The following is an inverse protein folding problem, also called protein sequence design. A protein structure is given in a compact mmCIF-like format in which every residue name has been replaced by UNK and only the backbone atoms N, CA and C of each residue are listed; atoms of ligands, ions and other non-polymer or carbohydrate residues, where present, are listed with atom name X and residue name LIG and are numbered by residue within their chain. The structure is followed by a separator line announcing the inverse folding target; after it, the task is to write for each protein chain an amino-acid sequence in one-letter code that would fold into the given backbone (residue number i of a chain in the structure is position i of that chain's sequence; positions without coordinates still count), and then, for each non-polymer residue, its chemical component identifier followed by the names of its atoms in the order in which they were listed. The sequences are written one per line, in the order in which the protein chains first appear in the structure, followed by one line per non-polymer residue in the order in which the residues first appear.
data_IF_459994676432
#
_entry.id   IF_459994676432
#
_cell.length_a   1.000
_cell.length_b   1.000
_cell.length_c   1.000
_cell.angle_alpha   90.00
_cell.angle_beta   90.00
_cell.angle_gamma   90.00
#
_symmetry.space_group_name_H-M   'P 1'
#
loop_
_entity.id
_entity.type
_entity.pdbx_description
1 polymer ?
#
# COMPACT_ATOMS: atom_id res chain seq x y z
N UNK A 1 1.71 17.96 8.20
CA UNK A 1 1.68 16.92 7.32
C UNK A 1 2.51 16.65 9.01
N UNK A 2 1.75 15.41 9.65
CA UNK A 2 2.12 14.74 10.86
C UNK A 2 3.53 13.88 10.37
N UNK A 3 4.00 13.28 11.35
CA UNK A 3 5.30 12.36 11.15
C UNK A 3 5.18 10.75 10.47
N UNK A 4 3.53 10.65 10.93
CA UNK A 4 3.12 9.19 10.14
C UNK A 4 3.47 9.71 8.36
N UNK A 5 3.01 10.95 7.60
CA UNK A 5 3.08 10.96 6.50
C UNK A 5 3.90 10.77 5.83
N UNK A 6 5.58 11.58 6.67
CA UNK A 6 6.76 11.63 6.24
C UNK A 6 7.75 10.16 6.16
N UNK A 7 6.93 9.51 7.35
CA UNK A 7 7.66 7.56 7.12
C UNK A 7 7.08 7.07 6.65
N UNK A 8 6.01 6.67 6.12
CA UNK A 8 5.29 6.43 4.98
C UNK A 8 5.86 6.89 3.25
N UNK A 9 6.00 8.05 3.12
CA UNK A 9 6.81 8.77 2.00
C UNK A 9 8.27 8.46 2.15
N UNK A 10 8.63 8.12 3.05
CA UNK A 10 10.24 7.69 3.30
C UNK A 10 10.56 6.19 2.62
N UNK A 11 9.64 5.55 3.53
CA UNK A 11 9.75 4.20 2.88
C UNK A 11 8.97 3.53 1.51
N UNK A 12 8.07 4.63 1.14
CA UNK A 12 7.76 4.59 -0.36
C UNK A 12 9.28 4.73 -1.05
N UNK A 13 10.18 5.86 -0.79
CA UNK A 13 11.04 6.33 -1.73
C UNK A 13 12.13 4.91 -1.81
N UNK A 14 12.32 4.59 -0.30
CA UNK A 14 13.00 3.46 -0.17
C UNK A 14 13.02 1.80 -1.12
N UNK A 15 11.61 1.72 -1.40
CA UNK A 15 11.19 0.65 -2.10
C UNK A 15 11.51 0.88 -3.41
N UNK A 16 11.23 2.18 -3.57
CA UNK A 16 11.13 2.59 -5.26
C UNK A 16 12.84 2.48 -5.43
N UNK A 17 13.66 3.57 -4.37
CA UNK A 17 15.36 2.89 -4.78
C UNK A 17 16.11 1.72 -4.77
N UNK A 18 15.07 0.93 -4.40
CA UNK A 18 15.47 -0.73 -4.55
C UNK A 18 15.42 -1.45 -6.03
N UNK A 19 14.44 -0.90 -6.24
CA UNK A 19 13.56 -1.47 -7.64
C UNK A 19 14.57 -0.67 -8.75
N UNK A 20 15.13 0.46 -8.38
CA UNK A 20 15.43 0.96 -9.61
C UNK A 20 17.17 0.35 -9.77
N UNK A 21 17.98 0.24 -8.55
CA UNK A 21 18.95 -0.84 -8.09
C UNK A 21 18.98 -2.39 -9.10
N UNK A 22 17.84 -2.53 -9.41
CA UNK A 22 17.49 -3.88 -10.12
C UNK A 22 16.99 -3.65 -11.49
N UNK A 23 17.11 -2.22 -11.75
CA UNK A 23 16.97 -2.03 -13.34
C UNK A 23 15.29 -2.08 -13.32
N UNK A 24 14.19 -1.69 -12.57
CA UNK A 24 12.98 -1.56 -12.48
C UNK A 24 12.25 -0.26 -11.90
N UNK A 25 11.73 0.63 -12.90
CA UNK A 25 11.51 2.14 -12.58
C UNK A 25 10.31 1.79 -12.22
N UNK A 26 9.18 0.92 -12.03
CA UNK A 26 8.39 0.73 -10.98
C UNK A 26 6.71 1.35 -12.50
N UNK A 27 7.27 1.87 -13.44
CA UNK A 27 5.83 2.09 -14.27
C UNK A 27 5.62 1.09 -14.86
N UNK A 28 6.00 -0.50 -14.90
CA UNK A 28 4.49 -1.66 -15.23
C UNK A 28 3.93 -2.03 -14.17
N UNK A 29 2.89 -2.02 -14.69
CA UNK A 29 1.94 -2.79 -13.41
C UNK A 29 2.31 -4.19 -12.98
N UNK A 30 2.34 -4.48 -11.70
CA UNK A 30 2.71 -5.24 -10.72
C UNK A 30 1.67 -6.09 -9.63
N UNK A 31 1.55 -7.44 -9.53
CA UNK A 31 1.39 -7.78 -8.32
C UNK A 31 2.02 -6.56 -6.61
N UNK A 32 0.83 -6.27 -6.09
CA UNK A 32 1.54 -4.94 -4.87
C UNK A 32 0.67 -5.44 -3.59
N UNK A 33 0.80 -5.28 -2.68
CA UNK A 33 0.45 -5.70 -1.53
C UNK A 33 0.09 -4.91 -0.53
N UNK A 34 -0.58 -4.38 0.41
CA UNK A 34 -0.72 -3.39 1.25
C UNK A 34 -1.51 -3.90 2.92
N UNK A 35 -0.25 -3.48 3.60
CA UNK A 35 -0.90 -4.28 4.97
C UNK A 35 -1.29 -3.24 6.04
N UNK A 36 -2.44 -4.04 6.63
CA UNK A 36 -2.92 -3.45 8.03
C UNK A 36 -3.16 -3.98 9.32
N UNK A 37 -2.61 -3.63 10.15
CA UNK A 37 -2.79 -3.84 11.84
C UNK A 37 -3.47 -3.58 12.69
N UNK A 38 -3.96 -4.04 13.67
CA UNK A 38 -4.67 -3.28 14.73
C UNK A 38 -6.06 -3.92 14.87
N UNK A 39 -6.26 -3.31 16.22
CA UNK A 39 -7.76 -3.99 16.96
C UNK A 39 -9.16 -2.97 16.31
N UNK A 40 -8.73 -2.13 15.15
CA UNK A 40 -9.68 -1.02 14.41
C UNK A 40 -10.23 -1.85 13.40
N UNK A 41 -11.06 -1.48 12.55
CA UNK A 41 -12.27 -1.62 11.77
C UNK A 41 -11.97 -2.04 10.74
N UNK A 42 -11.62 -3.84 10.51
CA UNK A 42 -11.27 -4.56 9.61
C UNK A 42 -12.17 -4.71 8.73
N UNK A 43 -13.20 -5.18 9.27
CA UNK A 43 -14.66 -5.22 8.28
C UNK A 43 -14.95 -4.49 7.32
N UNK A 44 -14.82 -2.83 7.82
CA UNK A 44 -15.46 -1.94 7.20
C UNK A 44 -14.11 -1.51 5.74
N UNK A 45 -13.02 -1.74 6.35
CA UNK A 45 -12.11 -1.66 5.34
C UNK A 45 -12.00 -2.16 4.45
N UNK A 46 -12.26 -3.60 4.39
CA UNK A 46 -12.55 -5.15 3.45
C UNK A 46 -13.72 -4.59 2.90
N UNK A 47 -14.64 -3.90 3.11
CA UNK A 47 -15.71 -3.48 2.28
C UNK A 47 -15.65 -2.44 1.42
N UNK A 48 -15.07 -1.41 1.92
CA UNK A 48 -14.55 -0.16 1.67
C UNK A 48 -13.19 -0.36 -0.20
N UNK A 49 -12.12 -0.87 0.52
CA UNK A 49 -11.59 -1.49 -0.80
C UNK A 49 -11.84 -2.68 -1.64
N UNK A 50 -13.00 -3.73 -1.63
CA UNK A 50 -13.47 -4.52 -2.21
C UNK A 50 -14.14 -3.82 -3.37
N UNK A 51 -14.90 -2.70 -2.79
CA UNK A 51 -15.46 -1.31 -3.48
C UNK A 51 -14.79 -0.50 -4.91
N UNK A 52 -13.79 -0.49 -3.96
CA UNK A 52 -12.05 0.41 -4.64
C UNK A 52 -11.47 -0.27 -5.76
N UNK A 53 -11.80 -1.79 -5.78
CA UNK A 53 -11.26 -2.81 -6.60
C UNK A 53 -10.23 -4.08 -5.98
N UNK A 54 -10.18 -3.86 -4.95
CA UNK A 54 -8.83 -4.64 -4.27
C UNK A 54 -9.34 -5.85 -3.98
N UNK A 55 -8.76 -6.61 -3.86
CA UNK A 55 -8.85 -8.01 -3.22
C UNK A 55 -8.53 -8.11 -2.08
N UNK A 56 -9.13 -8.24 -1.36
CA UNK A 56 -8.90 -8.16 0.40
C UNK A 56 -8.54 -9.67 1.38
N UNK A 57 -7.94 -9.90 1.53
CA UNK A 57 -7.60 -11.24 2.49
C UNK A 57 -6.82 -10.55 4.40
N UNK A 58 -7.19 -11.32 5.16
CA UNK A 58 -6.35 -11.42 6.04
C UNK A 58 -6.92 -11.84 7.62
N UNK A 59 -6.40 -11.75 9.17
CA UNK A 59 -6.85 -12.18 9.90
C UNK A 59 -7.34 -11.81 11.13
N UNK A 60 -7.86 -12.00 12.39
CA UNK A 60 -8.35 -11.37 13.22
C UNK A 60 -8.07 -9.99 13.38
N UNK A 61 -6.49 -9.65 13.43
CA UNK A 61 -5.89 -7.83 13.44
C UNK A 61 -4.79 -7.86 12.22
N UNK A 62 -5.08 -8.33 11.29
CA UNK A 62 -4.53 -7.80 10.19
C UNK A 62 -5.21 -7.79 8.63
N UNK A 63 -5.40 -6.89 8.23
CA UNK A 63 -5.67 -6.87 6.73
C UNK A 63 -4.58 -6.97 5.34
N UNK A 64 -4.43 -7.91 4.58
CA UNK A 64 -3.93 -7.09 3.32
C UNK A 64 -4.61 -7.28 2.19
N UNK A 65 -4.51 -6.17 1.35
CA UNK A 65 -5.01 -5.61 0.32
C UNK A 65 -4.02 -5.80 -1.21
N UNK A 66 -4.99 -6.59 -2.12
CA UNK A 66 -3.87 -6.93 -3.05
C UNK A 66 -4.76 -6.26 -4.39
N UNK A 67 -3.80 -5.87 -5.47
CA UNK A 67 -4.31 -5.29 -6.42
C UNK A 67 -2.30 -5.30 -7.41
N UNK A 68 -3.29 -5.55 -8.85
CA UNK A 68 -2.22 -4.88 -9.98
C UNK A 68 -1.90 -3.35 -10.07
N UNK A 69 -0.75 -2.95 -10.02
CA UNK A 69 -0.96 -1.57 -10.22
C UNK A 69 0.54 -0.97 -10.60
N UNK A 70 1.35 0.27 -11.24
CA UNK A 70 2.31 0.58 -11.41
C UNK A 70 2.45 1.17 -10.29
N UNK A 71 4.07 1.61 -9.78
CA UNK A 71 4.74 1.92 -8.49
C UNK A 71 5.64 3.10 -8.78
N UNK A 72 5.85 3.36 -9.80
CA UNK A 72 6.55 4.70 -9.87
C UNK A 72 5.69 5.98 -9.44
N UNK A 73 6.35 6.76 -9.06
CA UNK A 73 6.15 7.97 -7.38
C UNK A 73 4.91 8.43 -8.12
N UNK A 74 4.41 8.89 -9.23
CA UNK A 74 3.11 9.58 -9.98
C UNK A 74 2.13 8.87 -10.08
N UNK A 75 2.02 7.57 -10.19
CA UNK A 75 1.28 6.30 -10.34
C UNK A 75 0.88 6.29 -8.82
N UNK A 76 1.90 5.95 -7.57
CA UNK A 76 1.00 5.66 -6.59
C UNK A 76 0.73 6.11 -5.60
N UNK A 77 1.52 7.92 -5.57
CA UNK A 77 0.91 8.69 -4.89
C UNK A 77 -0.38 9.05 -4.22
N UNK A 78 -1.52 9.13 -5.21
CA UNK A 78 -3.12 8.74 -4.70
C UNK A 78 -3.39 7.56 -4.10
N UNK A 79 -3.17 6.01 -4.52
CA UNK A 79 -2.84 4.58 -3.17
C UNK A 79 -2.08 5.26 -2.19
N UNK A 80 -1.18 5.42 -2.12
CA UNK A 80 -0.58 5.62 -0.59
C UNK A 80 -1.43 6.39 0.05
N UNK A 81 -1.62 7.76 -0.04
CA UNK A 81 -2.71 8.62 0.50
C UNK A 81 -3.84 8.32 0.94
N UNK A 82 -4.64 7.15 0.26
CA UNK A 82 -5.90 6.51 0.02
C UNK A 82 -5.68 5.47 1.20
N UNK A 83 -4.37 5.07 0.90
CA UNK A 83 -4.35 3.87 2.09
C UNK A 83 -4.23 4.43 3.42
N UNK A 84 -3.32 5.42 3.94
CA UNK A 84 -3.25 6.24 4.97
C UNK A 84 -4.52 7.51 5.58
N UNK A 85 -5.44 6.93 4.62
CA UNK A 85 -6.61 7.67 5.14
C UNK A 85 -7.77 6.64 5.36
N UNK A 86 -7.50 5.34 4.95
CA UNK A 86 -8.54 4.69 5.50
C UNK A 86 -7.79 3.83 6.85
N UNK A 87 -6.33 3.79 6.69
CA UNK A 87 -5.95 3.67 8.37
C UNK A 87 -6.56 4.26 9.36
N UNK A 88 -6.43 5.76 9.22
CA UNK A 88 -7.25 6.58 10.04
C UNK A 88 -8.50 6.37 10.46
N UNK A 89 -8.94 6.45 9.23
CA UNK A 89 -10.94 6.38 9.44
C UNK A 89 -11.10 5.13 10.18
N UNK A 90 -10.21 4.05 10.06
CA UNK A 90 -10.99 2.91 10.70
C UNK A 90 -10.10 2.57 11.32
N UNK A 91 -9.37 3.21 12.41
CA UNK A 91 -8.25 3.06 13.54
C UNK A 91 -7.55 2.35 13.37
N UNK A 92 -6.77 1.52 12.29
CA UNK A 92 -6.04 0.84 11.80
C UNK A 92 -4.39 1.34 11.56
N UNK A 93 -3.28 0.68 11.89
CA UNK A 93 -2.16 1.03 11.35
C UNK A 93 -1.67 0.82 9.90
N UNK A 94 -1.32 1.57 8.99
CA UNK A 94 -0.94 0.98 7.89
C UNK A 94 0.63 0.66 7.87
N UNK A 95 1.24 -0.23 8.03
CA UNK A 95 2.89 -0.93 7.89
C UNK A 95 3.42 -0.80 6.69
N UNK A 96 3.06 0.07 5.39
CA UNK A 96 3.50 -0.23 4.13
C UNK A 96 3.01 -1.33 3.54
N UNK A 97 3.90 -1.45 2.51
CA UNK A 97 3.58 -2.33 0.89
C UNK A 97 4.95 -2.63 0.17
N UNK A 98 4.64 -3.67 -0.59
CA UNK A 98 5.26 -4.86 -1.02
C UNK A 98 4.92 -4.87 -2.73
N UNK A 99 5.94 -5.07 -3.27
CA UNK A 99 5.45 -5.41 -4.92
C UNK A 99 6.67 -6.62 -5.16
N UNK A 100 6.25 -6.99 -6.57
CA UNK A 100 7.21 -8.11 -7.43
C UNK A 100 7.99 -7.04 -7.90
N UNK A 101 9.38 -7.23 -8.28
CA UNK A 101 10.13 -7.31 -8.98
C UNK A 101 10.07 -6.99 -10.67
N UNK A 102 9.89 -6.00 -11.48
CA UNK A 102 10.19 -6.35 -13.17
C UNK A 102 10.84 -5.71 -13.56
N UNK A 103 11.78 -7.12 -13.96
CA UNK A 103 12.78 -6.54 -14.74
C UNK A 103 12.41 -6.95 -16.11
N UNK A 104 13.33 -6.16 -17.23
CA UNK A 104 13.00 -5.93 -18.69
C UNK A 104 14.21 -6.22 -19.05
#
# INVERSE_FOLDING_TARGET
MDASDIRHDERDAMVRAALAEQGDSGVTPRHTLFYFYGEGDHGDLNEVARRAGFLTRGADDMTVLETTMAVDEASFAATSAMMQTWAAAFQLEYDGWECAVVIH
#
